data_IF_062877956814
#
_entry.id   IF_062877956814
#
_cell.length_a   1.000
_cell.length_b   1.000
_cell.length_c   1.000
_cell.angle_alpha   90.00
_cell.angle_beta   90.00
_cell.angle_gamma   90.00
#
_symmetry.space_group_name_H-M   'P 1'
#
loop_
_entity.id
_entity.type
_entity.pdbx_description
1 polymer ?
#
# COMPACT_ATOMS: atom_id res chain seq x y z
N UNK A 1 14.24 22.19 7.03
CA UNK A 1 15.05 20.98 7.88
C UNK A 1 13.85 19.93 6.97
N UNK A 2 14.59 19.36 6.13
CA UNK A 2 13.62 18.14 5.16
C UNK A 2 13.57 17.18 6.04
N UNK A 3 12.12 16.38 6.49
CA UNK A 3 11.44 15.65 7.34
C UNK A 3 12.35 14.71 6.61
N UNK A 4 13.34 13.69 7.28
CA UNK A 4 14.53 12.50 7.19
C UNK A 4 13.16 11.27 7.24
N UNK A 5 13.03 10.71 6.17
CA UNK A 5 11.69 9.52 6.39
C UNK A 5 12.93 8.24 6.44
N UNK A 6 12.98 7.47 7.74
CA UNK A 6 13.48 6.36 8.22
C UNK A 6 13.11 5.24 7.89
N UNK A 7 13.65 4.72 6.87
CA UNK A 7 13.47 2.94 6.48
C UNK A 7 13.58 2.34 6.87
N UNK A 8 15.29 2.39 7.98
CA UNK A 8 16.33 1.20 8.82
C UNK A 8 15.41 1.63 10.10
N UNK A 9 14.68 0.79 10.61
CA UNK A 9 13.87 0.87 11.57
C UNK A 9 13.48 -0.30 12.75
N UNK A 10 13.37 -0.42 13.85
CA UNK A 10 12.12 -1.69 14.46
C UNK A 10 11.00 -1.54 14.13
N UNK A 11 10.43 -2.51 13.48
CA UNK A 11 9.34 -2.76 13.01
C UNK A 11 8.36 -3.48 14.34
N UNK A 12 8.95 -3.83 15.12
CA UNK A 12 7.68 -4.54 16.32
C UNK A 12 7.32 -3.76 16.85
N UNK A 13 5.97 -4.37 16.83
CA UNK A 13 4.94 -3.55 17.66
C UNK A 13 4.67 -4.01 18.88
N UNK A 14 4.62 -2.71 20.04
CA UNK A 14 5.38 -3.21 21.61
C UNK A 14 6.53 -2.47 21.60
N UNK A 15 7.14 -2.25 20.79
CA UNK A 15 8.91 -2.08 21.26
C UNK A 15 9.15 -0.54 21.12
N UNK A 16 9.97 -0.61 22.69
CA UNK A 16 10.41 0.61 22.35
C UNK A 16 10.96 1.83 21.22
N UNK A 17 11.69 1.20 20.36
CA UNK A 17 12.42 1.62 19.32
C UNK A 17 11.22 1.53 18.00
N UNK A 18 10.34 1.71 18.05
CA UNK A 18 9.41 1.13 16.61
C UNK A 18 9.27 2.66 15.97
N UNK A 19 9.83 2.56 14.94
CA UNK A 19 9.74 3.53 14.00
C UNK A 19 11.01 4.66 14.60
N UNK A 20 11.82 4.17 15.51
CA UNK A 20 12.65 5.05 15.95
C UNK A 20 14.09 5.59 14.94
N UNK A 21 14.35 6.68 14.33
CA UNK A 21 15.56 6.14 13.43
C UNK A 21 16.82 5.95 14.32
N UNK A 22 17.66 5.12 13.64
CA UNK A 22 18.93 4.43 14.54
C UNK A 22 19.73 5.49 15.70
N UNK A 23 19.86 6.59 15.07
CA UNK A 23 20.49 7.62 16.13
C UNK A 23 19.71 7.66 17.35
N UNK A 24 18.34 7.26 17.57
CA UNK A 24 17.81 8.05 18.53
C UNK A 24 17.70 6.69 19.96
N UNK A 25 18.40 5.53 19.51
CA UNK A 25 17.95 4.78 20.52
C UNK A 25 19.86 3.73 20.40
N UNK A 26 20.25 3.50 21.31
CA UNK A 26 21.56 2.60 21.59
C UNK A 26 21.23 1.09 21.78
N UNK A 27 20.01 0.85 21.63
CA UNK A 27 19.40 -0.75 22.08
C UNK A 27 20.16 -1.24 20.10
N UNK A 28 20.42 -0.35 19.16
CA UNK A 28 20.42 -0.98 17.89
C UNK A 28 21.40 -1.60 17.70
N UNK A 29 21.69 -2.83 16.78
CA UNK A 29 23.18 -3.28 16.35
C UNK A 29 22.94 -3.38 14.82
N UNK A 30 24.12 -2.44 14.12
CA UNK A 30 23.97 -2.91 12.10
C UNK A 30 25.42 -2.47 11.85
N UNK A 31 25.55 -3.22 11.10
CA UNK A 31 25.16 -3.88 10.11
C UNK A 31 25.18 -5.44 10.85
N UNK A 32 23.86 -6.57 10.98
CA UNK A 32 23.69 -7.63 11.91
C UNK A 32 23.47 -8.64 10.53
N UNK A 33 24.59 -9.48 10.58
CA UNK A 33 24.35 -10.88 9.54
C UNK A 33 23.95 -12.06 9.82
N UNK A 34 23.30 -12.32 11.12
CA UNK A 34 22.75 -13.55 11.95
C UNK A 34 21.72 -13.93 10.77
N UNK A 35 20.86 -13.63 9.63
CA UNK A 35 19.96 -14.23 9.20
C UNK A 35 20.58 -14.46 7.47
N UNK A 36 22.05 -14.05 7.06
CA UNK A 36 22.13 -14.47 5.97
C UNK A 36 22.32 -13.09 5.02
N UNK A 37 21.94 -12.01 5.71
CA UNK A 37 21.87 -10.71 5.11
C UNK A 37 22.16 -9.61 5.92
N UNK A 38 22.76 -8.27 5.43
CA UNK A 38 22.81 -7.33 6.25
C UNK A 38 21.02 -6.98 7.13
N UNK A 39 20.67 -7.11 8.64
CA UNK A 39 19.82 -6.77 9.18
C UNK A 39 20.11 -5.44 10.06
N UNK A 40 18.92 -4.85 10.63
CA UNK A 40 19.07 -3.93 11.49
C UNK A 40 18.91 -4.42 13.04
N UNK A 41 19.43 -5.13 13.67
CA UNK A 41 19.59 -6.21 15.20
C UNK A 41 18.91 -5.25 16.42
N UNK A 42 17.37 -5.00 16.73
CA UNK A 42 17.22 -4.23 17.70
C UNK A 42 16.99 -5.14 19.33
N UNK A 43 17.97 -4.99 19.93
CA UNK A 43 18.55 -5.45 21.29
C UNK A 43 17.02 -5.64 22.23
N UNK A 44 16.38 -4.20 22.07
CA UNK A 44 15.39 -4.18 22.58
C UNK A 44 13.92 -5.38 22.56
N UNK A 45 13.75 -5.65 21.09
CA UNK A 45 12.53 -7.10 21.27
C UNK A 45 13.25 -8.16 20.46
N UNK A 46 14.47 -8.13 20.20
CA UNK A 46 15.04 -9.20 19.22
C UNK A 46 14.64 -8.74 17.89
N UNK A 47 14.14 -7.62 17.43
CA UNK A 47 13.73 -8.20 15.80
C UNK A 47 14.85 -7.81 14.62
N UNK A 48 14.83 -8.24 13.69
CA UNK A 48 15.77 -8.18 12.32
C UNK A 48 15.23 -7.19 11.41
N UNK A 49 15.22 -6.26 11.44
CA UNK A 49 14.31 -5.99 9.65
C UNK A 49 15.43 -5.84 8.98
N UNK A 50 15.64 -5.94 7.86
CA UNK A 50 16.42 -5.99 6.76
C UNK A 50 17.32 -4.39 6.55
N UNK A 51 18.07 -4.33 6.42
CA UNK A 51 18.60 -3.10 6.09
C UNK A 51 18.70 -2.86 4.62
N UNK A 52 18.04 -1.31 4.41
CA UNK A 52 18.05 -0.65 3.34
C UNK A 52 18.91 0.86 2.73
N UNK A 53 19.35 0.69 1.70
CA UNK A 53 20.57 2.39 1.22
C UNK A 53 19.57 3.29 1.62
N UNK A 54 19.97 4.28 2.71
CA UNK A 54 18.72 5.10 2.92
C UNK A 54 18.64 6.39 1.94
N UNK A 55 19.85 6.33 1.50
CA UNK A 55 20.49 7.82 0.95
C UNK A 55 19.42 7.38 -0.45
N UNK A 56 19.72 6.04 -1.04
CA UNK A 56 19.16 6.05 -2.61
C UNK A 56 17.39 5.58 -2.43
N UNK A 57 16.71 5.65 -1.13
CA UNK A 57 15.83 5.89 -0.80
C UNK A 57 15.03 6.71 -0.50
N UNK A 58 15.78 7.66 -0.44
CA UNK A 58 15.39 8.88 -0.03
C UNK A 58 15.60 9.90 -1.02
N UNK A 59 16.41 9.64 -1.69
CA UNK A 59 16.79 10.44 -3.23
C UNK A 59 15.32 9.98 -4.05
N UNK A 60 15.11 8.79 -4.47
CA UNK A 60 14.06 8.34 -4.82
C UNK A 60 12.33 8.83 -4.28
N UNK A 61 12.69 8.54 -2.96
CA UNK A 61 11.45 8.93 -1.97
C UNK A 61 10.64 10.21 -2.28
N UNK A 62 12.32 11.60 -2.43
CA UNK A 62 11.72 12.64 -2.64
C UNK A 62 11.17 12.93 -4.09
N UNK A 63 11.85 12.55 -4.86
CA UNK A 63 11.21 12.57 -6.30
C UNK A 63 9.98 12.04 -6.70
N UNK A 64 9.42 10.79 -5.85
CA UNK A 64 8.13 10.44 -5.91
C UNK A 64 7.06 11.22 -5.34
N UNK A 65 7.39 12.13 -4.28
CA UNK A 65 6.91 13.01 -3.22
C UNK A 65 6.35 14.24 -4.11
N UNK A 66 7.72 14.65 -4.36
CA UNK A 66 7.59 16.04 -5.31
C UNK A 66 7.05 15.65 -6.73
N UNK A 67 6.96 14.76 -7.54
CA UNK A 67 6.10 14.64 -8.34
C UNK A 67 4.58 14.35 -8.10
N UNK A 68 4.18 13.83 -6.67
CA UNK A 68 2.70 13.73 -6.60
C UNK A 68 2.40 15.11 -5.88
N UNK A 69 2.71 16.15 -5.34
CA UNK A 69 2.79 17.17 -4.91
C UNK A 69 2.54 18.19 -6.06
N UNK A 70 3.12 17.93 -6.62
CA UNK A 70 3.67 19.14 -8.46
C UNK A 70 2.31 18.39 -9.30
N UNK A 71 1.57 17.59 -9.01
CA UNK A 71 0.24 16.65 -10.12
C UNK A 71 -0.83 16.86 -9.18
N UNK A 72 -0.51 17.09 -7.75
CA UNK A 72 -2.03 17.23 -7.39
C UNK A 72 -2.15 18.17 -6.31
N UNK A 73 -1.19 18.85 -5.72
CA UNK A 73 -1.03 20.00 -5.04
C UNK A 73 -1.48 19.96 -3.24
N UNK A 74 -1.52 18.70 -2.88
CA UNK A 74 -2.31 18.48 -1.76
C UNK A 74 -1.47 18.82 -0.58
N UNK A 75 0.07 18.78 -0.94
CA UNK A 75 1.48 19.34 0.12
C UNK A 75 2.55 19.69 -0.93
N UNK A 76 3.24 20.21 0.23
CA UNK A 76 4.50 21.08 -0.55
C UNK A 76 5.82 19.83 -0.92
N UNK A 77 5.82 20.11 -2.52
CA UNK A 77 6.97 19.77 -3.11
C UNK A 77 8.76 19.33 -2.31
N UNK A 78 8.28 20.20 -1.33
CA UNK A 78 10.00 20.64 -0.96
C UNK A 78 9.57 20.06 0.78
N UNK A 79 9.05 20.91 1.24
CA UNK A 79 9.01 20.57 3.21
C UNK A 79 8.06 19.64 3.30
N UNK A 80 6.98 19.36 2.17
CA UNK A 80 6.24 18.42 2.41
C UNK A 80 5.34 18.53 3.31
N UNK A 81 4.89 20.41 4.02
CA UNK A 81 3.88 20.97 4.64
C UNK A 81 2.25 20.53 3.73
N UNK A 82 1.38 20.31 4.32
CA UNK A 82 -0.17 20.25 3.67
C UNK A 82 -0.48 21.77 3.74
N UNK A 83 0.02 23.18 4.39
CA UNK A 83 -0.80 24.01 4.39
C UNK A 83 -0.59 24.71 3.23
N UNK A 84 -1.03 25.13 1.84
CA UNK A 84 -0.96 26.20 1.16
C UNK A 84 -2.08 27.15 1.15
N UNK A 85 -1.80 28.47 0.35
CA UNK A 85 -2.67 29.46 -0.21
C UNK A 85 -2.28 29.59 -1.74
N UNK A 86 -3.69 30.20 -2.06
CA UNK A 86 -3.68 30.59 -3.38
C UNK A 86 -2.61 31.62 -3.35
N UNK A 87 -1.87 31.69 -4.48
CA UNK A 87 -0.84 32.70 -5.12
C UNK A 87 -0.59 33.07 -6.32
N UNK A 88 -1.70 34.32 -6.66
CA UNK A 88 -1.83 34.43 -7.95
C UNK A 88 -2.21 33.45 -9.11
N UNK A 89 -1.94 33.73 -10.53
CA UNK A 89 -2.04 32.85 -11.33
C UNK A 89 -0.55 33.03 -12.60
N UNK A 90 -0.38 31.69 -13.24
CA UNK A 90 0.83 31.87 -14.02
C UNK A 90 0.13 32.57 -15.31
N UNK A 91 1.09 32.56 -16.58
CA UNK A 91 0.62 33.35 -17.56
C UNK A 91 -0.59 33.01 -18.46
N UNK A 92 -0.41 31.72 -18.05
CA UNK A 92 -1.77 30.93 -18.90
C UNK A 92 -2.93 30.70 -18.15
N UNK A 93 -3.04 31.59 -17.15
CA UNK A 93 -4.18 31.77 -15.79
C UNK A 93 -4.42 30.74 -15.23
N UNK A 94 -3.90 29.78 -14.79
CA UNK A 94 -4.28 28.78 -13.77
C UNK A 94 -3.25 29.11 -12.76
N UNK A 95 -4.26 28.52 -11.90
CA UNK A 95 -3.88 28.80 -10.49
C UNK A 95 -2.64 28.68 -9.84
N UNK A 96 -1.39 29.63 -9.33
CA UNK A 96 -0.59 28.64 -8.30
C UNK A 96 -1.00 28.97 -6.75
N UNK A 97 -0.01 27.96 -5.86
CA UNK A 97 -0.34 27.92 -4.61
C UNK A 97 1.20 27.99 -4.60
N UNK A 98 1.26 28.47 -2.92
CA UNK A 98 2.24 28.92 -2.10
C UNK A 98 2.19 27.98 -0.59
N UNK A 99 3.55 27.50 -0.66
CA UNK A 99 3.86 26.71 0.84
C UNK A 99 3.79 28.15 1.98
N UNK A 100 2.90 27.48 3.10
CA UNK A 100 2.82 28.61 4.17
C UNK A 100 4.16 28.58 4.66
N UNK A 101 4.83 27.52 5.22
CA UNK A 101 6.28 26.85 5.42
C UNK A 101 7.35 27.79 4.95
N UNK A 102 7.70 26.86 3.99
CA UNK A 102 8.95 27.13 3.47
C UNK A 102 8.96 28.15 2.04
N UNK A 103 7.59 29.06 1.93
CA UNK A 103 7.16 29.94 0.82
C UNK A 103 7.66 29.19 -0.36
N UNK A 104 7.84 28.22 -0.83
CA UNK A 104 7.20 27.79 -2.47
C UNK A 104 6.54 28.20 -2.97
N UNK A 105 6.65 28.05 -4.25
CA UNK A 105 5.57 28.33 -5.06
C UNK A 105 5.19 27.53 -6.28
N UNK A 106 3.93 27.00 -6.59
CA UNK A 106 4.15 26.22 -7.49
C UNK A 106 2.70 26.14 -8.52
N UNK A 107 2.34 25.50 -9.68
CA UNK A 107 1.21 25.29 -10.33
C UNK A 107 0.86 24.04 -10.30
N UNK A 108 -0.31 23.76 -9.38
CA UNK A 108 -0.72 21.99 -9.65
C UNK A 108 -0.80 21.44 -10.90
N UNK A 109 -0.72 20.53 -11.48
CA UNK A 109 -1.33 20.15 -12.71
C UNK A 109 -2.53 19.81 -12.89
N UNK A 110 -3.06 18.93 -11.92
CA UNK A 110 -4.24 18.73 -11.53
C UNK A 110 -5.50 20.44 -10.76
N UNK A 111 -5.79 21.51 -11.41
CA UNK A 111 -6.77 22.00 -10.96
C UNK A 111 -8.18 21.64 -10.12
N UNK A 112 -8.29 20.84 -10.45
CA UNK A 112 -9.78 21.26 -9.86
C UNK A 112 -9.38 20.00 -8.06
N UNK A 113 -9.25 21.20 -7.26
CA UNK A 113 -8.83 20.37 -5.84
C UNK A 113 -10.22 19.73 -5.21
N UNK A 114 -10.20 18.65 -5.44
CA UNK A 114 -11.17 17.38 -4.67
C UNK A 114 -10.86 17.58 -3.49
N UNK A 115 -11.91 18.26 -2.66
CA UNK A 115 -12.15 18.34 -1.38
C UNK A 115 -11.40 16.63 -0.35
N UNK A 116 -10.28 16.86 0.14
CA UNK A 116 -9.74 15.78 0.59
C UNK A 116 -10.20 15.46 1.80
N UNK A 117 -11.20 14.17 1.69
CA UNK A 117 -12.13 13.94 2.70
C UNK A 117 -11.37 12.59 3.41
N UNK A 118 -11.17 12.48 5.19
CA UNK A 118 -10.45 11.83 5.97
C UNK A 118 -11.54 10.12 5.91
N UNK A 119 -10.52 9.07 5.61
CA UNK A 119 -11.24 7.99 5.40
C UNK A 119 -11.17 7.74 7.19
N UNK A 120 -12.21 6.86 7.63
CA UNK A 120 -12.10 6.04 8.77
C UNK A 120 -11.11 5.13 8.88
N UNK A 121 -10.94 4.51 7.98
CA UNK A 121 -10.38 3.38 7.75
C UNK A 121 -9.74 3.05 6.11
N UNK A 122 -8.11 2.88 6.48
CA UNK A 122 -7.55 2.50 4.87
C UNK A 122 -7.54 0.86 4.35
N UNK A 123 -8.19 0.75 3.49
CA UNK A 123 -7.89 -0.69 2.97
C UNK A 123 -6.55 -0.83 2.18
N UNK A 124 -6.04 -1.51 1.99
CA UNK A 124 -4.58 -1.88 1.34
C UNK A 124 -4.58 -3.43 0.45
N UNK A 125 -4.49 -3.37 -0.68
CA UNK A 125 -4.17 -4.11 -1.89
C UNK A 125 -3.32 -4.64 -2.36
N UNK A 126 -3.01 -5.79 -2.72
CA UNK A 126 -1.77 -5.99 -4.09
C UNK A 126 -2.45 -6.25 -5.39
N UNK A 127 -2.27 -5.86 -6.52
CA UNK A 127 -1.87 -7.07 -7.71
C UNK A 127 -0.65 -7.20 -8.38
N UNK A 128 -0.99 -8.38 -9.28
CA UNK A 128 0.08 -7.96 -10.17
C UNK A 128 -0.64 -8.32 -11.73
N UNK A 129 0.04 -7.53 -12.29
CA UNK A 129 -0.82 -7.07 -13.85
C UNK A 129 0.35 -7.00 -14.97
N UNK A 130 0.01 -7.57 -16.26
CA UNK A 130 1.36 -8.40 -16.93
C UNK A 130 0.96 -6.81 -17.60
N UNK A 131 2.58 -6.83 -18.46
CA UNK A 131 2.87 -5.55 -19.34
C UNK A 131 3.86 -6.55 -20.25
N UNK A 132 4.01 -5.51 -21.09
CA UNK A 132 5.18 -5.81 -22.18
C UNK A 132 6.24 -5.51 -21.87
N UNK A 133 7.39 -6.04 -21.86
CA UNK A 133 8.85 -5.83 -21.19
C UNK A 133 9.97 -5.98 -22.19
N UNK A 134 10.79 -7.17 -21.52
CA UNK A 134 11.61 -6.96 -22.49
C UNK A 134 11.03 -8.84 -23.45
N UNK A 135 10.32 -9.55 -22.75
CA UNK A 135 9.25 -10.29 -23.20
C UNK A 135 8.15 -10.49 -22.85
N UNK A 136 7.59 -11.33 -23.67
CA UNK A 136 5.82 -11.17 -22.88
C UNK A 136 5.56 -11.59 -21.75
N UNK A 137 4.93 -10.97 -20.91
CA UNK A 137 3.96 -11.31 -19.55
C UNK A 137 5.14 -11.13 -18.21
N UNK A 138 5.66 -9.74 -18.90
CA UNK A 138 6.36 -9.42 -17.45
C UNK A 138 5.12 -8.66 -16.42
N UNK A 139 5.76 -9.14 -15.36
CA UNK A 139 4.49 -8.87 -14.20
C UNK A 139 5.03 -7.41 -13.17
N UNK A 140 3.95 -6.60 -13.49
CA UNK A 140 3.95 -5.67 -12.66
C UNK A 140 2.99 -6.05 -10.93
N UNK A 141 4.47 -4.84 -10.16
CA UNK A 141 3.44 -5.19 -8.81
C UNK A 141 2.64 -3.70 -8.36
N UNK A 142 1.67 -3.74 -8.56
CA UNK A 142 0.44 -2.97 -8.00
C UNK A 142 0.08 -2.90 -6.50
N UNK A 143 -0.17 -1.35 -6.04
CA UNK A 143 -0.52 -1.24 -4.73
C UNK A 143 -1.59 -0.56 -4.73
N UNK A 144 -2.64 -0.81 -4.08
CA UNK A 144 -4.54 0.40 -4.60
C UNK A 144 -4.39 0.07 -2.79
N UNK A 145 -4.50 1.68 -2.61
CA UNK A 145 -5.10 2.07 -1.21
C UNK A 145 -6.96 2.31 -1.26
N UNK A 146 -7.78 2.33 -0.68
CA UNK A 146 -9.06 2.70 -0.88
C UNK A 146 -9.95 3.52 0.71
N UNK A 147 -10.35 4.52 0.37
CA UNK A 147 -11.64 4.81 1.46
C UNK A 147 -12.43 3.24 2.17
N UNK A 148 -12.38 2.60 3.04
CA UNK A 148 -12.39 1.31 3.20
C UNK A 148 -14.30 1.69 3.35
N UNK A 149 -14.58 2.63 3.43
CA UNK A 149 -16.43 2.72 3.97
C UNK A 149 -17.06 3.57 2.71
N UNK A 150 -16.50 4.24 2.14
CA UNK A 150 -17.01 5.06 0.42
C UNK A 150 -16.78 4.16 -0.50
N UNK A 151 -15.51 3.30 -0.52
CA UNK A 151 -15.20 2.87 -1.44
C UNK A 151 -14.23 3.14 -2.85
N UNK A 152 -14.09 4.62 -2.53
CA UNK A 152 -13.53 5.25 -3.67
C UNK A 152 -11.60 5.25 -3.32
N UNK A 153 -10.75 4.93 -4.54
CA UNK A 153 -9.45 4.63 -4.25
C UNK A 153 -9.00 6.11 -4.04
N UNK A 154 -8.14 6.07 -2.95
CA UNK A 154 -7.63 7.14 -2.17
C UNK A 154 -6.22 7.27 -2.83
N UNK A 155 -5.18 6.03 -2.95
CA UNK A 155 -4.09 6.10 -3.79
C UNK A 155 -3.60 4.71 -4.65
N UNK A 156 -3.00 4.84 -5.13
CA UNK A 156 -2.66 4.11 -6.62
C UNK A 156 -1.21 4.30 -6.65
N UNK A 157 0.04 2.89 -6.56
CA UNK A 157 1.19 3.14 -7.22
C UNK A 157 1.50 1.69 -7.77
N UNK A 158 2.69 1.89 -8.15
CA UNK A 158 2.77 0.52 -9.03
C UNK A 158 4.66 0.63 -8.69
N UNK A 159 5.40 -0.67 -8.59
CA UNK A 159 6.73 -0.80 -8.54
C UNK A 159 7.32 -0.29 -9.77
N UNK A 160 6.77 0.52 -10.81
CA UNK A 160 7.54 0.74 -11.98
C UNK A 160 7.58 2.27 -11.70
N UNK A 161 8.76 2.94 -11.90
CA UNK A 161 9.46 4.13 -11.58
C UNK A 161 10.04 5.06 -12.46
N UNK A 162 9.54 6.31 -13.14
CA UNK A 162 10.12 7.12 -14.20
C UNK A 162 11.61 7.51 -13.31
N UNK A 163 11.26 7.72 -12.33
CA UNK A 163 12.59 8.13 -11.19
C UNK A 163 13.41 7.47 -11.08
N UNK A 164 14.91 8.72 -11.03
CA UNK A 164 16.07 7.83 -11.21
C UNK A 164 15.83 6.42 -9.67
N UNK A 165 16.29 5.50 -9.79
CA UNK A 165 16.52 4.39 -8.39
C UNK A 165 17.73 4.23 -8.57
N UNK A 166 18.45 4.14 -7.29
CA UNK A 166 19.62 3.25 -6.91
C UNK A 166 19.64 1.76 -6.99
N UNK A 167 20.59 1.45 -7.72
CA UNK A 167 20.79 -0.35 -8.33
C UNK A 167 20.07 -1.08 -6.95
N UNK A 168 20.84 -1.24 -5.47
CA UNK A 168 20.29 -1.62 -4.18
C UNK A 168 18.54 -1.58 -3.92
N UNK A 169 18.24 -0.59 -4.76
CA UNK A 169 16.59 -0.87 -4.50
C UNK A 169 15.82 -1.58 -5.91
N UNK A 170 16.76 -1.82 -6.90
CA UNK A 170 15.74 -2.46 -8.14
C UNK A 170 15.27 -4.02 -7.56
N UNK A 171 14.29 -4.09 -8.06
CA UNK A 171 13.80 -5.91 -8.10
C UNK A 171 14.72 -6.76 -9.06
N UNK A 172 15.00 -7.38 -8.48
CA UNK A 172 16.05 -8.80 -9.22
C UNK A 172 14.86 -9.67 -9.34
N UNK A 173 14.56 -10.34 -10.56
CA UNK A 173 13.47 -12.08 -10.35
C UNK A 173 15.37 -13.10 -10.51
N UNK A 174 15.04 -13.73 -9.30
CA UNK A 174 15.91 -14.89 -9.20
C UNK A 174 15.26 -16.24 -9.85
N UNK A 175 14.52 -16.44 -10.78
CA UNK A 175 13.64 -17.79 -11.63
C UNK A 175 13.24 -18.35 -10.83
N UNK A 176 12.46 -17.71 -9.43
CA UNK A 176 11.37 -18.52 -8.86
C UNK A 176 10.25 -17.56 -9.03
N UNK A 177 9.07 -18.34 -9.28
CA UNK A 177 8.17 -18.04 -8.52
C UNK A 177 7.20 -17.98 -7.61
N UNK A 178 6.89 -17.65 -6.71
CA UNK A 178 5.75 -18.01 -4.88
C UNK A 178 4.25 -18.72 -6.01
N UNK A 179 3.97 -20.13 -5.67
CA UNK A 179 2.98 -20.65 -6.53
C UNK A 179 1.71 -19.90 -5.84
N UNK A 180 0.91 -19.85 -6.97
CA UNK A 180 -0.17 -19.41 -6.49
C UNK A 180 -1.06 -19.89 -5.43
N UNK A 181 -2.13 -19.00 -4.34
CA UNK A 181 -2.19 -19.34 -3.37
C UNK A 181 -3.94 -20.15 -3.45
N UNK A 182 -4.11 -20.40 -5.27
CA UNK A 182 -5.42 -21.04 -4.81
C UNK A 182 -5.64 -22.27 -4.34
N UNK A 183 -6.57 -22.08 -2.95
CA UNK A 183 -7.16 -23.11 -2.43
C UNK A 183 -8.32 -22.93 -2.22
N UNK A 184 -9.70 -23.68 -2.30
CA UNK A 184 -10.72 -24.03 -1.60
C UNK A 184 -11.26 -23.35 -0.45
N UNK A 185 -10.13 -24.15 0.60
CA UNK A 185 -10.36 -23.78 2.31
C UNK A 185 -9.55 -22.40 2.43
N UNK A 186 -10.17 -21.36 2.48
CA UNK A 186 -9.45 -20.05 2.61
C UNK A 186 -8.40 -20.46 4.25
N UNK A 187 -8.69 -21.36 5.85
CA UNK A 187 -7.53 -21.90 6.27
C UNK A 187 -6.12 -21.98 6.37
N UNK A 188 -6.26 -22.81 4.99
CA UNK A 188 -5.36 -23.73 4.08
C UNK A 188 -4.76 -22.44 3.15
N UNK A 189 -5.28 -21.19 2.78
CA UNK A 189 -4.85 -20.25 1.66
C UNK A 189 -3.96 -19.31 2.96
N UNK A 190 -4.51 -19.37 3.97
CA UNK A 190 -3.33 -18.54 5.31
C UNK A 190 -2.20 -19.05 5.50
N UNK A 191 -2.22 -20.55 5.74
CA UNK A 191 -1.22 -21.23 6.30
C UNK A 191 -0.14 -21.38 4.91
N UNK A 192 -0.52 -21.44 3.62
CA UNK A 192 0.14 -21.57 2.34
C UNK A 192 1.04 -20.09 2.41
N UNK A 193 0.45 -18.96 2.53
CA UNK A 193 1.11 -17.91 2.57
C UNK A 193 2.13 -17.47 4.00
N UNK A 194 1.90 -18.00 4.85
CA UNK A 194 2.48 -17.87 6.43
C UNK A 194 3.89 -18.82 5.69
N UNK A 195 3.81 -20.11 5.14
CA UNK A 195 4.95 -20.94 4.83
C UNK A 195 5.16 -20.29 3.74
N UNK A 196 4.96 -19.75 2.55
CA UNK A 196 5.53 -18.93 1.77
C UNK A 196 6.77 -18.11 2.22
N UNK A 197 6.38 -16.39 3.24
CA UNK A 197 7.32 -15.89 4.15
C UNK A 197 8.17 -16.66 4.69
N UNK A 198 8.36 -17.94 5.10
CA UNK A 198 9.34 -18.75 5.91
C UNK A 198 10.70 -19.04 4.70
N UNK A 199 9.66 -19.36 3.13
CA UNK A 199 10.73 -19.66 2.12
C UNK A 199 11.64 -18.86 1.65
N UNK A 200 11.39 -17.42 1.83
CA UNK A 200 11.63 -16.30 1.43
C UNK A 200 13.41 -16.41 2.12
N UNK A 201 14.20 -15.60 1.39
CA UNK A 201 15.78 -15.30 1.64
C UNK A 201 15.65 -14.20 2.51
N UNK A 202 14.69 -13.22 2.35
CA UNK A 202 14.36 -11.91 3.23
C UNK A 202 12.41 -12.03 3.47
N UNK A 203 11.95 -11.53 4.14
CA UNK A 203 10.89 -11.62 4.43
C UNK A 203 10.35 -11.01 3.61
N UNK A 204 10.49 -9.29 3.42
CA UNK A 204 10.63 -8.65 2.31
C UNK A 204 10.57 -8.41 0.63
N UNK A 205 11.64 -9.85 0.44
CA UNK A 205 12.02 -10.33 -1.19
C UNK A 205 10.44 -11.41 -1.89
N UNK A 206 9.88 -10.56 -1.83
CA UNK A 206 8.82 -11.21 -2.84
C UNK A 206 9.15 -11.41 -3.97
N UNK A 207 8.98 -12.82 -4.46
CA UNK A 207 9.10 -13.46 -5.42
C UNK A 207 8.06 -13.14 -6.74
N UNK A 208 7.39 -12.06 -7.16
CA UNK A 208 6.01 -12.19 -8.01
C UNK A 208 5.98 -12.34 -9.64
N UNK A 209 7.34 -12.86 -9.99
CA UNK A 209 8.04 -13.26 -11.64
C UNK A 209 8.26 -11.84 -11.90
N UNK A 210 9.16 -12.27 -13.60
CA UNK A 210 9.95 -11.73 -14.05
C UNK A 210 9.11 -9.95 -14.62
N UNK A 211 9.99 -9.49 -13.96
CA UNK A 211 9.80 -7.66 -14.40
C UNK A 211 10.61 -7.15 -15.35
N UNK A 212 11.23 -7.78 -15.63
CA UNK A 212 12.62 -7.20 -17.18
C UNK A 212 11.87 -6.32 -17.76
N UNK A 213 12.13 -4.40 -17.73
CA UNK A 213 11.96 -4.18 -18.86
C UNK A 213 12.25 -3.85 -20.80
N UNK A 214 12.42 -3.49 -21.52
CA UNK A 214 12.69 -2.86 -22.71
C UNK A 214 14.19 -2.94 -22.40
N UNK A 215 15.20 -2.76 -23.60
CA UNK A 215 16.37 -2.86 -23.30
C UNK A 215 16.73 -1.18 -23.77
N UNK A 216 15.45 -0.03 -23.78
CA UNK A 216 16.06 1.24 -23.81
C UNK A 216 14.18 1.72 -23.00
N UNK A 217 13.85 0.82 -22.47
CA UNK A 217 12.83 1.75 -21.34
C UNK A 217 13.34 2.72 -20.42
N UNK A 218 12.44 3.85 -20.96
CA UNK A 218 12.64 4.27 -19.07
C UNK A 218 12.37 4.41 -18.27
N UNK A 219 12.96 4.66 -17.22
CA UNK A 219 12.34 4.02 -15.68
C UNK A 219 13.04 3.03 -14.91
N UNK A 220 12.51 2.17 -14.01
CA UNK A 220 13.05 1.22 -13.47
C UNK A 220 12.23 0.18 -12.74
N UNK A 221 12.09 -0.98 -12.20
CA UNK A 221 11.17 -1.69 -11.20
C UNK A 221 12.17 -1.85 -9.89
N UNK A 222 11.59 -1.28 -8.57
CA UNK A 222 12.13 -1.32 -7.73
C UNK A 222 11.34 -2.33 -6.74
N UNK A 223 12.12 -2.80 -6.00
CA UNK A 223 11.45 -3.89 -4.74
C UNK A 223 10.21 -3.80 -4.30
N UNK A 224 9.29 -4.35 -4.19
CA UNK A 224 7.64 -4.05 -3.67
C UNK A 224 8.03 -3.69 -2.77
N UNK A 225 8.63 -4.06 -1.90
CA UNK A 225 8.75 -3.14 -0.33
C UNK A 225 9.21 -1.76 -0.18
N UNK A 226 10.24 -1.52 -1.56
CA UNK A 226 10.18 0.07 -1.35
C UNK A 226 9.65 0.62 -2.11
N UNK A 227 8.91 -0.16 -2.70
CA UNK A 227 7.61 0.63 -3.58
C UNK A 227 6.08 1.02 -2.51
N UNK A 228 5.92 0.22 -1.29
CA UNK A 228 4.82 -0.56 -0.65
C UNK A 228 5.57 1.02 0.47
N UNK A 229 6.72 1.20 1.21
CA UNK A 229 7.39 2.25 1.83
C UNK A 229 6.91 3.84 1.14
N UNK A 230 7.25 3.99 -0.13
CA UNK A 230 7.16 4.83 -0.34
C UNK A 230 5.00 5.57 -0.93
N UNK A 231 4.58 4.23 -1.06
CA UNK A 231 2.90 4.32 -1.05
C UNK A 231 2.67 4.67 0.48
N UNK A 232 2.63 3.94 1.22
CA UNK A 232 2.56 4.73 2.89
C UNK A 232 2.90 5.62 3.19
N UNK A 233 4.06 6.21 2.72
CA UNK A 233 4.65 8.03 3.36
C UNK A 233 3.54 9.03 2.23
N UNK A 234 3.27 8.76 1.20
CA UNK A 234 1.97 9.41 0.71
C UNK A 234 0.79 9.82 1.22
N UNK A 235 0.47 8.27 1.86
CA UNK A 235 -1.07 8.13 2.49
C UNK A 235 -0.71 8.66 3.94
N UNK A 236 0.29 9.03 4.52
CA UNK A 236 0.82 9.53 5.57
C UNK A 236 0.71 10.76 5.65
N UNK A 237 1.38 11.48 4.95
CA UNK A 237 1.45 12.57 4.53
C UNK A 237 -0.62 12.95 3.87
N UNK A 238 -0.85 12.53 3.33
CA UNK A 238 -2.31 12.83 3.35
C UNK A 238 -3.43 12.79 4.72
N UNK A 239 -3.19 11.62 5.09
CA UNK A 239 -3.98 11.38 6.25
C UNK A 239 -3.26 10.59 7.46
N UNK A 240 -2.75 11.34 8.33
CA UNK A 240 -1.66 11.28 9.31
C UNK A 240 -2.62 10.52 10.74
N UNK A 241 -3.65 10.77 10.54
CA UNK A 241 -4.49 10.50 11.86
C UNK A 241 -5.14 9.27 11.76
N UNK A 242 -5.30 9.20 10.36
CA UNK A 242 -5.98 7.63 10.57
C UNK A 242 -5.66 6.79 11.61
N UNK A 243 -6.40 5.73 12.22
CA UNK A 243 -6.21 4.92 12.85
C UNK A 243 -6.06 3.03 12.68
N UNK A 244 -7.07 2.85 11.73
CA UNK A 244 -7.48 1.61 11.37
C UNK A 244 -6.70 1.45 9.85
N UNK A 245 -6.05 0.39 9.62
CA UNK A 245 -5.77 -0.08 8.68
C UNK A 245 -5.83 -2.00 8.26
N UNK A 246 -6.61 -2.18 7.02
CA UNK A 246 -6.66 -2.95 6.46
C UNK A 246 -5.51 -3.13 5.38
N UNK A 247 -4.92 -4.08 5.50
CA UNK A 247 -4.03 -5.09 4.55
C UNK A 247 -4.27 -6.36 4.04
N UNK A 248 -3.76 -6.55 3.05
CA UNK A 248 -3.69 -8.11 2.30
C UNK A 248 -2.73 -8.37 2.71
N UNK A 249 -2.70 -9.89 3.17
CA UNK A 249 -2.36 -10.96 3.51
C UNK A 249 -0.31 -10.93 3.37
N UNK A 250 0.50 -9.62 3.97
CA UNK A 250 1.55 -9.48 3.10
C UNK A 250 2.79 -8.84 3.85
N UNK A 251 3.48 -9.44 4.29
CA UNK A 251 4.45 -9.60 5.50
C UNK A 251 5.28 -8.08 5.56
N UNK A 252 5.92 -7.72 4.63
CA UNK A 252 6.45 -6.16 3.97
C UNK A 252 5.62 -4.91 4.21
N UNK A 253 3.90 -5.30 3.92
CA UNK A 253 3.18 -4.06 4.00
C UNK A 253 2.63 -3.94 5.49
N UNK A 254 2.59 -4.85 5.66
CA UNK A 254 2.58 -4.84 7.96
C UNK A 254 4.03 -3.65 8.54
N UNK A 255 4.99 -4.04 7.88
CA UNK A 255 6.13 -3.54 7.88
C UNK A 255 6.04 -1.62 7.36
N UNK A 256 5.77 -1.92 6.48
CA UNK A 256 5.37 -0.24 5.89
C UNK A 256 4.32 0.59 6.71
N UNK A 257 3.01 -0.10 6.95
CA UNK A 257 2.36 0.86 7.72
C UNK A 257 2.76 1.14 8.87
N UNK A 258 3.39 -0.09 9.58
CA UNK A 258 3.58 0.40 11.11
C UNK A 258 4.74 0.97 11.06
N UNK A 259 5.94 1.51 9.89
CA UNK A 259 6.36 2.86 10.62
C UNK A 259 6.13 3.93 9.55
N UNK A 260 4.88 3.57 8.73
CA UNK A 260 4.10 4.81 8.41
C UNK A 260 3.79 5.77 9.50
N UNK A 261 3.08 4.84 10.33
CA UNK A 261 2.07 5.64 11.47
C UNK A 261 2.82 5.21 12.82
N UNK A 262 4.55 5.25 13.13
CA UNK A 262 4.90 4.61 14.10
C UNK A 262 4.68 5.66 15.56
N UNK A 263 4.14 6.75 15.45
CA UNK A 263 3.67 7.74 16.45
C UNK A 263 1.96 7.03 17.07
N UNK A 264 1.18 7.14 16.07
CA UNK A 264 0.08 6.10 16.67
C UNK A 264 0.36 5.32 17.06
N UNK A 265 0.99 4.10 16.41
CA UNK A 265 1.09 2.53 16.90
C UNK A 265 2.25 2.76 18.30
N UNK A 266 2.80 3.52 18.93
CA UNK A 266 3.27 3.42 20.08
C UNK A 266 2.66 3.83 21.39
N UNK A 267 1.47 4.99 20.45
CA UNK A 267 1.03 5.27 21.47
C UNK A 267 -0.32 4.40 21.30
N UNK A 268 -0.60 3.33 20.82
CA UNK A 268 -1.53 1.74 21.22
C UNK A 268 -2.95 2.28 20.61
N UNK A 269 -2.63 3.67 19.56
CA UNK A 269 -4.07 4.34 18.68
C UNK A 269 -4.07 3.69 17.41
N UNK A 270 -3.46 2.60 17.42
CA UNK A 270 -3.24 2.44 15.77
C UNK A 270 -3.13 0.73 15.92
N UNK A 271 -4.55 0.38 14.47
CA UNK A 271 -5.21 -0.41 14.42
C UNK A 271 -4.50 -1.26 13.46
N UNK A 272 -3.71 -2.18 13.29
CA UNK A 272 -3.43 -2.99 11.83
C UNK A 272 -4.19 -4.56 11.73
N UNK A 273 -4.33 -4.76 10.34
CA UNK A 273 -5.64 -6.42 10.42
C UNK A 273 -4.87 -7.12 9.16
N UNK A 274 -4.51 -8.07 9.15
CA UNK A 274 -4.53 -8.90 7.86
C UNK A 274 -5.91 -9.33 7.76
N UNK A 275 -6.21 -9.46 6.40
CA UNK A 275 -7.66 -9.82 6.09
C UNK A 275 -7.24 -10.82 4.75
N UNK A 276 -8.02 -11.87 4.88
CA UNK A 276 -8.43 -13.12 3.90
C UNK A 276 -9.98 -13.20 3.75
N UNK A 277 -10.28 -12.84 2.16
CA UNK A 277 -11.75 -13.16 2.15
C UNK A 277 -11.69 -14.28 0.73
N UNK A 278 -13.22 -14.84 0.81
CA UNK A 278 -14.05 -15.92 -0.21
C UNK A 278 -15.12 -15.15 -0.22
N UNK A 279 -15.11 -14.58 -1.09
CA UNK A 279 -17.00 -14.51 -1.23
C UNK A 279 -17.68 -14.99 -2.90
N UNK A 280 -18.57 -15.55 -2.20
CA UNK A 280 -19.15 -16.35 -3.32
C UNK A 280 -20.72 -15.71 -3.21
N UNK A 281 -20.79 -14.93 -2.34
CA UNK A 281 -22.51 -14.27 -2.50
C UNK A 281 -22.38 -12.85 -1.99
N UNK A 282 -21.89 -11.83 -2.91
CA UNK A 282 -21.97 -10.40 -2.66
C UNK A 282 -23.42 -9.78 -2.26
N UNK A 283 -24.42 -10.76 -2.46
CA UNK A 283 -25.71 -10.27 -1.94
C UNK A 283 -26.41 -10.57 -0.40
N UNK A 284 -25.05 -11.31 0.25
CA UNK A 284 -26.06 -12.44 1.40
C UNK A 284 -26.33 -11.74 2.57
N UNK A 285 -27.62 -11.38 2.70
CA UNK A 285 -28.33 -10.40 3.67
C UNK A 285 -27.81 -11.24 5.36
N UNK A 286 -27.25 -12.05 5.26
CA UNK A 286 -26.82 -13.11 6.42
C UNK A 286 -25.83 -12.46 7.65
N UNK A 287 -25.89 -11.81 8.56
CA UNK A 287 -24.33 -11.61 9.31
C UNK A 287 -23.43 -12.41 9.43
N UNK A 288 -22.35 -11.51 9.48
CA UNK A 288 -21.26 -12.58 9.98
C UNK A 288 -21.33 -12.86 10.86
N UNK A 289 -20.85 -14.46 11.24
CA UNK A 289 -20.85 -15.30 12.40
C UNK A 289 -19.66 -15.85 13.03
N UNK A 290 -18.65 -15.78 13.70
CA UNK A 290 -17.76 -15.82 14.49
C UNK A 290 -17.76 -17.83 14.46
N UNK A 291 -16.70 -18.27 14.08
CA UNK A 291 -16.74 -19.94 14.07
C UNK A 291 -15.43 -19.93 15.25
N UNK A 292 -14.57 -19.42 15.01
CA UNK A 292 -13.33 -20.00 15.96
C UNK A 292 -12.26 -19.10 15.83
N UNK A 293 -11.34 -19.26 16.80
CA UNK A 293 -10.29 -18.40 16.46
C UNK A 293 -8.54 -19.68 16.23
N UNK A 294 -7.97 -19.84 15.40
CA UNK A 294 -6.66 -20.42 15.44
C UNK A 294 -5.19 -20.02 14.84
N UNK A 295 -4.38 -20.37 15.55
CA UNK A 295 -2.77 -19.51 15.20
C UNK A 295 -2.18 -19.97 14.17
N UNK A 296 -1.54 -19.84 13.51
CA UNK A 296 -1.12 -19.96 12.04
C UNK A 296 0.42 -18.96 12.16
N UNK A 297 1.12 -19.86 11.43
CA UNK A 297 2.94 -19.44 10.71
C UNK A 297 3.55 -19.34 11.96
N UNK A 298 4.88 -19.44 11.64
CA UNK A 298 5.83 -19.42 12.62
C UNK A 298 5.34 -18.35 14.07
N UNK A 299 5.13 -16.81 13.63
CA UNK A 299 4.67 -16.41 14.66
C UNK A 299 3.48 -16.70 15.70
N UNK A 300 2.89 -17.73 15.00
CA UNK A 300 1.58 -18.24 16.17
C UNK A 300 0.48 -16.83 16.08
N UNK A 301 0.21 -16.46 14.73
CA UNK A 301 -0.81 -14.91 14.72
C UNK A 301 -1.99 -15.75 14.90
N UNK A 302 -2.82 -15.15 15.37
CA UNK A 302 -4.46 -15.39 16.19
C UNK A 302 -5.01 -14.69 15.12
N UNK A 303 -5.68 -15.84 14.15
CA UNK A 303 -6.60 -15.57 13.31
C UNK A 303 -8.16 -16.31 13.68
N UNK A 304 -8.98 -15.30 13.08
CA UNK A 304 -10.24 -15.82 13.64
C UNK A 304 -11.18 -16.05 12.13
N UNK A 305 -12.10 -17.18 11.94
CA UNK A 305 -12.33 -17.58 10.96
C UNK A 305 -14.13 -16.87 11.31
N UNK A 306 -14.66 -16.09 9.79
CA UNK A 306 -15.59 -16.00 10.21
C UNK A 306 -16.84 -16.43 9.04
N UNK A 307 -18.02 -16.36 8.98
CA UNK A 307 -18.51 -17.29 8.24
C UNK A 307 -19.93 -16.25 7.66
N UNK A 308 -20.45 -16.46 6.52
CA UNK A 308 -21.79 -15.72 5.73
C UNK A 308 -22.44 -16.09 5.00
N UNK A 309 -23.52 -17.41 5.48
CA UNK A 309 -23.44 -18.08 4.07
C UNK A 309 -22.91 -18.75 3.75
N UNK A 310 -22.61 -18.60 2.00
CA UNK A 310 -21.58 -19.32 1.59
C UNK A 310 -20.30 -18.61 1.66
N UNK A 311 -20.26 -17.49 1.80
CA UNK A 311 -18.92 -16.51 2.33
C UNK A 311 -17.98 -16.70 3.52
N UNK A 312 -16.93 -16.61 3.53
CA UNK A 312 -15.82 -16.83 4.38
C UNK A 312 -15.41 -15.60 4.51
N UNK A 313 -14.71 -15.09 5.98
CA UNK A 313 -13.09 -14.70 5.92
C UNK A 313 -12.39 -15.25 7.07
N UNK A 314 -11.10 -14.73 7.25
CA UNK A 314 -10.44 -14.81 8.13
C UNK A 314 -9.45 -13.78 8.06
N UNK A 315 -9.45 -13.36 9.43
CA UNK A 315 -8.67 -11.46 9.62
C UNK A 315 -7.92 -12.21 11.13
N UNK A 316 -7.03 -11.78 11.12
CA UNK A 316 -5.33 -11.01 11.96
C UNK A 316 -5.46 -10.06 12.70
N UNK A 317 -5.64 -9.97 13.96
CA UNK A 317 -5.08 -8.36 14.70
C UNK A 317 -3.44 -8.93 14.31
N UNK A 318 -3.03 -7.25 14.20
CA UNK A 318 -1.55 -7.66 13.87
C UNK A 318 -1.10 -6.84 15.52
N UNK A 319 -1.48 -5.72 15.82
CA UNK A 319 -1.58 -4.47 16.83
C UNK A 319 -2.36 -4.69 18.05
N UNK A 320 -2.54 -3.69 19.02
CA UNK A 320 -3.78 -3.95 19.88
C UNK A 320 -4.83 -3.10 18.79
N UNK A 321 -5.98 -3.68 19.46
CA UNK A 321 -7.33 -3.51 19.14
C UNK A 321 -8.25 -3.84 19.48
N UNK A 322 -9.62 -3.72 19.11
CA UNK A 322 -10.62 -4.30 19.83
C UNK A 322 -11.18 -5.40 18.95
N UNK A 323 -11.22 -6.58 19.24
CA UNK A 323 -11.59 -7.41 18.34
C UNK A 323 -12.63 -7.79 17.92
N UNK A 324 -13.37 -6.98 18.39
CA UNK A 324 -14.68 -6.88 17.88
C UNK A 324 -15.50 -6.22 16.69
N UNK A 325 -13.81 -5.28 16.18
CA UNK A 325 -14.12 -4.88 14.99
C UNK A 325 -14.05 -6.01 13.55
N UNK A 326 -13.29 -7.30 14.18
CA UNK A 326 -13.48 -7.97 13.04
C UNK A 326 -14.48 -8.62 12.09
N UNK A 327 -15.69 -8.06 12.86
CA UNK A 327 -16.72 -8.47 12.18
C UNK A 327 -16.99 -7.47 11.02
N UNK A 328 -16.51 -6.32 11.27
CA UNK A 328 -16.78 -4.90 10.15
C UNK A 328 -15.75 -5.26 9.07
N UNK A 329 -14.86 -5.82 9.54
CA UNK A 329 -13.33 -5.87 8.24
C UNK A 329 -14.39 -6.28 7.05
N UNK A 330 -14.08 -5.87 5.88
CA UNK A 330 -13.74 -6.33 4.85
C UNK A 330 -13.06 -5.60 3.55
N UNK A 331 -12.86 -6.40 2.45
CA UNK A 331 -12.04 -5.70 1.35
C UNK A 331 -13.04 -5.41 0.21
N UNK A 332 -14.34 -5.10 0.68
CA UNK A 332 -15.69 -5.10 -0.91
C UNK A 332 -15.41 -3.59 -1.42
N UNK A 333 -13.97 -2.58 -0.62
CA UNK A 333 -13.70 -1.71 -1.78
C UNK A 333 -13.08 -2.01 -2.55
N UNK A 334 -11.88 -2.88 -2.54
CA UNK A 334 -10.88 -3.39 -3.32
C UNK A 334 -11.57 -4.32 -4.76
N UNK A 335 -12.04 -5.27 -3.77
CA UNK A 335 -13.05 -6.33 -4.40
C UNK A 335 -14.28 -5.16 -5.87
N UNK A 336 -14.90 -4.27 -5.39
CA UNK A 336 -15.69 -3.68 -6.48
C UNK A 336 -14.64 -3.11 -7.33
N UNK A 337 -13.59 -2.33 -7.19
CA UNK A 337 -12.94 -1.96 -7.83
C UNK A 337 -11.87 -3.02 -8.67
N UNK A 338 -11.83 -3.98 -8.33
CA UNK A 338 -10.81 -5.04 -9.13
C UNK A 338 -11.77 -5.21 -9.78
N UNK A 339 -12.84 -6.07 -9.70
CA UNK A 339 -14.20 -6.39 -11.22
C UNK A 339 -14.36 -5.65 -11.85
N UNK A 340 -14.49 -4.65 -11.41
CA UNK A 340 -14.63 -3.09 -12.38
C UNK A 340 -13.60 -2.58 -13.24
N UNK A 341 -12.55 -3.11 -12.57
CA UNK A 341 -11.00 -3.05 -13.83
C UNK A 341 -10.73 -4.01 -15.01
N UNK A 342 -11.03 -5.29 -14.45
CA UNK A 342 -11.07 -6.48 -15.38
C UNK A 342 -11.69 -6.18 -16.35
N UNK A 343 -13.56 -5.48 -16.27
CA UNK A 343 -14.06 -5.04 -17.30
C UNK A 343 -13.85 -3.98 -18.13
N UNK A 344 -12.37 -3.45 -17.81
CA UNK A 344 -12.23 -2.37 -18.63
C UNK A 344 -11.76 -2.58 -19.77
N UNK A 345 -11.63 -2.32 -20.97
CA UNK A 345 -10.99 -2.75 -22.60
C UNK A 345 -9.55 -2.21 -22.14
N UNK A 346 -9.31 -0.90 -22.25
CA UNK A 346 -7.98 -0.35 -21.89
C UNK A 346 -7.15 -1.23 -20.78
N UNK A 347 -7.57 -2.30 -19.58
CA UNK A 347 -7.04 -2.45 -19.24
C UNK A 347 -6.61 -4.16 -19.97
N UNK A 348 -7.37 -4.97 -20.00
CA UNK A 348 -7.84 -5.88 -20.94
C UNK A 348 -6.18 -5.99 -21.85
N UNK A 349 -6.06 -5.37 -22.59
CA UNK A 349 -4.70 -4.98 -23.15
C UNK A 349 -3.20 -4.89 -22.88
N UNK A 350 -3.03 -4.35 -21.21
CA UNK A 350 -1.96 -4.23 -20.34
C UNK A 350 -1.14 -5.03 -20.96
N UNK A 351 -1.10 -5.89 -21.73
CA UNK A 351 0.25 -7.17 -21.67
C UNK A 351 1.15 -6.62 -22.62
N UNK A 352 0.35 -6.10 -23.62
CA UNK A 352 0.96 -5.20 -25.23
C UNK A 352 1.80 -3.41 -24.61
N UNK A 353 1.88 -3.07 -23.54
CA UNK A 353 1.79 -1.93 -22.84
C UNK A 353 2.99 -1.88 -22.29
N UNK A 354 3.75 -1.15 -22.37
CA UNK A 354 4.86 -0.65 -21.70
C UNK A 354 4.86 -0.41 -19.82
N UNK A 355 5.48 -0.83 -18.90
CA UNK A 355 5.30 -0.66 -17.68
C UNK A 355 4.88 0.88 -17.15
N UNK A 356 5.13 2.00 -17.52
CA UNK A 356 4.84 3.49 -17.68
C UNK A 356 3.31 3.54 -18.28
N UNK A 357 3.53 3.07 -19.30
CA UNK A 357 1.82 3.00 -19.78
C UNK A 357 0.82 2.64 -19.65
N UNK A 358 1.07 1.35 -18.78
CA UNK A 358 0.23 0.28 -18.15
C UNK A 358 -0.51 1.17 -16.45
N UNK A 359 0.97 1.65 -15.56
CA UNK A 359 1.12 2.80 -14.69
C UNK A 359 0.40 3.83 -14.76
N UNK A 360 0.16 4.32 -16.12
CA UNK A 360 -0.32 5.75 -16.49
C UNK A 360 -2.05 5.46 -16.70
N UNK A 361 -1.92 3.94 -17.25
CA UNK A 361 -3.78 3.88 -17.62
C UNK A 361 -4.61 3.33 -16.31
N UNK A 362 -4.05 2.65 -14.87
CA UNK A 362 -4.29 2.42 -13.66
C UNK A 362 -4.65 3.64 -13.02
N UNK A 363 -3.85 4.62 -13.27
CA UNK A 363 -3.80 5.81 -12.69
C UNK A 363 -5.10 6.47 -12.63
N UNK A 364 -5.19 6.57 -14.77
CA UNK A 364 -6.38 7.28 -15.72
C UNK A 364 -7.61 6.48 -14.80
N UNK A 365 -7.81 4.91 -14.84
CA UNK A 365 -8.84 4.37 -14.59
C UNK A 365 -9.65 4.32 -13.35
N UNK A 366 -8.18 4.73 -11.78
CA UNK A 366 -8.97 4.77 -11.06
C UNK A 366 -9.28 6.35 -10.32
N UNK A 367 -8.90 7.59 -11.32
CA UNK A 367 -9.66 8.23 -11.80
C UNK A 367 -11.08 8.53 -11.53
N UNK A 368 -11.60 7.78 -13.27
CA UNK A 368 -12.39 7.27 -13.53
C UNK A 368 -13.35 6.61 -13.15
N UNK A 369 -13.25 5.28 -12.08
CA UNK A 369 -13.48 4.90 -10.93
C UNK A 369 -14.10 6.15 -9.63
N UNK A 370 -13.33 6.92 -9.47
CA UNK A 370 -13.67 7.79 -8.47
C UNK A 370 -14.66 8.98 -9.03
N UNK A 371 -14.99 9.29 -9.67
CA UNK A 371 -15.60 9.99 -10.71
C UNK A 371 -17.05 9.44 -10.80
N UNK A 372 -17.57 8.39 -10.94
CA UNK A 372 -18.58 7.68 -10.91
C UNK A 372 -19.13 7.65 -9.50
N UNK A 373 -18.03 7.64 -8.32
CA UNK A 373 -18.96 7.46 -6.51
C UNK A 373 -19.59 9.23 -7.13
N UNK A 374 -18.89 10.44 -7.29
CA UNK A 374 -18.69 11.52 -7.21
C UNK A 374 -20.57 12.00 -7.70
N UNK A 375 -20.74 11.36 -9.12
CA UNK A 375 -21.79 11.69 -9.71
C UNK A 375 -23.10 10.99 -9.21
N UNK A 376 -23.03 10.23 -8.34
CA UNK A 376 -24.40 9.12 -7.62
C UNK A 376 -25.40 10.23 -6.55
N UNK A 377 -26.62 10.39 -6.94
CA UNK A 377 -26.95 11.54 -6.61
C UNK A 377 -26.95 11.37 -4.53
N UNK A 378 -27.44 12.34 -4.13
CA UNK A 378 -27.15 12.23 -2.99
C UNK A 378 -28.19 12.32 -2.68
N UNK A 379 -28.75 10.98 -1.58
CA UNK A 379 -29.47 9.75 -1.65
C UNK A 379 -29.56 8.57 -1.73
N UNK A 380 -28.47 8.28 -2.59
CA UNK A 380 -28.24 6.74 -2.35
C UNK A 380 -27.30 5.99 -1.14
N UNK A 381 -27.87 5.14 -0.05
CA UNK A 381 -26.76 4.59 0.83
C UNK A 381 -25.76 3.58 0.04
N UNK A 382 -24.71 3.72 0.86
CA UNK A 382 -23.18 3.46 0.11
C UNK A 382 -23.49 1.66 -0.20
N UNK A 383 -24.37 0.78 0.19
CA UNK A 383 -25.03 -0.30 -0.29
C UNK A 383 -25.41 0.17 -1.68
N UNK A 384 -26.14 1.01 -2.03
CA UNK A 384 -26.78 0.67 -3.80
C UNK A 384 -25.77 1.92 -4.75
N UNK A 385 -24.62 2.17 -3.96
CA UNK A 385 -23.72 2.66 -5.20
C UNK A 385 -22.77 1.15 -5.54
N UNK A 386 -22.19 0.64 -3.89
CA UNK A 386 -21.32 -0.77 -4.16
C UNK A 386 -22.82 -1.82 -4.99
N UNK A 387 -23.62 -1.63 -4.96
CA UNK A 387 -25.13 -2.16 -5.87
C UNK A 387 -24.96 -2.14 -7.88
N UNK A 388 -24.95 -0.87 -7.77
CA UNK A 388 -25.04 -0.11 -9.02
C UNK A 388 -23.63 -0.10 -10.16
N UNK A 389 -22.43 -0.42 -9.04
CA UNK A 389 -20.81 -1.16 -9.54
C UNK A 389 -20.92 -2.86 -10.08
N UNK A 390 -21.83 -3.61 -9.34
CA UNK A 390 -21.90 -4.91 -9.75
C UNK A 390 -22.44 -5.16 -11.11
N UNK A 391 -23.63 -4.38 -11.43
CA UNK A 391 -23.68 -4.27 -12.95
C UNK A 391 -22.51 -4.02 -13.86
#
# INVERSE_FOLDING_TARGET
MLILFTINTCKSFGCRNLGLPVSASEDYSWPDYRLGYPALHCRACGSYPPLFNEQQFNEWLFSCLSAYALENGYFCPECYCPKTICYGYNPRGTQRVQCRACKKVWTPKQQKQRKIVYPERIETVSLVVPFQGRIAEQKLYVLISFDAIRGNIIHLSTNFTEHQSGETLRYHWKGNIEPDLHHADIVKRVDMRETQFLRRSQFDEIQYGSAALKCNARGSIVRPVIAAHGHFRILNLLFPEVKMHVISHECFLRGAVITAWANLFRLGQGEMWFIEEEINDNDSDIPWNFQRTSQHGWWQSQWQLWEQGRNRKMVCPLTGGDSSNAKRLSLTASRCFINWLYKQTHFSRSAQLSAGRVTQILLSLAQDYNDKFTLAPSGMNNGSIFSAMKS
#
